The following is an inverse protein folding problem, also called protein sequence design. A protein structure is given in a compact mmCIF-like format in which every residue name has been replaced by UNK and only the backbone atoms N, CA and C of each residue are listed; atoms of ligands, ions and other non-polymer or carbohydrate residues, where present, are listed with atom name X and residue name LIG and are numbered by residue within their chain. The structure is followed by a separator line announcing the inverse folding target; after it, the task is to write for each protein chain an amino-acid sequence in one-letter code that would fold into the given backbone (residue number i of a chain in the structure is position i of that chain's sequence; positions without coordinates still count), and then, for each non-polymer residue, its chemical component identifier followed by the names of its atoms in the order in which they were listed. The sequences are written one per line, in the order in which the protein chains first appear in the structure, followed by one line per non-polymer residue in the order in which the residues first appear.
data_IF_487780695022
#
_entry.id   IF_487780695022
#
_cell.length_a   1.000
_cell.length_b   1.000
_cell.length_c   1.000
_cell.angle_alpha   90.00
_cell.angle_beta   90.00
_cell.angle_gamma   90.00
#
_symmetry.space_group_name_H-M   'P 1'
#
loop_
_entity.id
_entity.type
_entity.pdbx_description
1 polymer ?
#
# COMPACT_ATOMS: atom_id res chain seq x y z
N UNK A 1 42.60 -3.79 -37.40
CA UNK A 1 40.99 -3.93 -37.43
C UNK A 1 40.42 -4.26 -36.06
N UNK A 2 39.71 -3.51 -35.16
CA UNK A 2 39.47 -3.45 -33.97
C UNK A 2 37.98 -2.85 -33.38
N UNK A 3 36.81 -3.63 -33.87
CA UNK A 3 35.27 -2.82 -34.05
C UNK A 3 35.26 -2.17 -32.07
N UNK A 4 34.77 -1.31 -31.95
CA UNK A 4 34.13 -1.55 -30.49
C UNK A 4 32.87 -0.92 -31.03
N UNK A 5 31.95 -1.33 -29.91
CA UNK A 5 30.95 -1.83 -29.55
C UNK A 5 30.50 -0.67 -28.54
N UNK A 6 29.00 0.47 -29.53
CA UNK A 6 29.03 2.12 -28.79
C UNK A 6 27.37 1.25 -28.13
N UNK A 7 27.59 0.84 -26.40
CA UNK A 7 26.22 0.47 -26.11
C UNK A 7 25.19 1.69 -25.81
N UNK A 8 24.52 1.91 -26.80
CA UNK A 8 23.86 3.25 -26.47
C UNK A 8 22.64 3.04 -25.20
N UNK A 9 22.30 4.05 -24.31
CA UNK A 9 21.42 3.92 -23.34
C UNK A 9 20.42 4.11 -23.59
N UNK A 10 19.29 2.51 -23.37
CA UNK A 10 17.83 2.54 -23.35
C UNK A 10 17.03 3.30 -22.48
N UNK A 11 16.18 4.36 -23.76
CA UNK A 11 15.14 4.87 -22.65
C UNK A 11 15.04 4.24 -21.86
N UNK A 12 14.53 4.62 -20.57
CA UNK A 12 13.47 4.15 -19.55
C UNK A 12 12.13 4.67 -20.09
N UNK A 13 11.32 3.54 -19.73
CA UNK A 13 9.93 3.53 -20.52
C UNK A 13 9.58 4.48 -19.08
N UNK A 14 8.95 5.41 -20.10
CA UNK A 14 7.68 5.89 -18.62
C UNK A 14 6.71 5.44 -17.92
N UNK A 15 7.06 5.56 -17.10
CA UNK A 15 6.25 4.86 -15.66
C UNK A 15 5.34 5.59 -15.05
N UNK A 16 4.30 5.82 -15.26
CA UNK A 16 2.98 6.82 -14.62
C UNK A 16 2.90 6.26 -13.64
N UNK A 17 3.03 4.99 -12.55
CA UNK A 17 2.82 4.97 -11.11
C UNK A 17 3.97 5.12 -11.10
N UNK A 18 5.18 4.79 -11.56
CA UNK A 18 6.38 5.91 -10.41
C UNK A 18 6.10 7.65 -10.73
N UNK A 19 5.80 7.79 -11.65
CA UNK A 19 5.32 9.42 -11.15
C UNK A 19 4.10 9.50 -10.34
N UNK A 20 3.44 9.31 -10.26
CA UNK A 20 2.58 9.40 -9.37
C UNK A 20 2.27 8.86 -8.19
N UNK A 21 3.86 7.73 -7.60
CA UNK A 21 3.81 7.62 -6.36
C UNK A 21 5.47 9.03 -6.00
N UNK A 22 5.99 9.37 -6.77
CA UNK A 22 6.80 10.28 -6.65
C UNK A 22 6.26 11.64 -6.37
N UNK A 23 5.23 12.10 -7.08
CA UNK A 23 3.88 13.21 -6.95
C UNK A 23 3.56 13.04 -5.11
N UNK A 24 3.25 11.98 -5.33
CA UNK A 24 2.30 11.77 -3.65
C UNK A 24 3.41 12.01 -2.63
N UNK A 25 4.60 11.04 -2.86
CA UNK A 25 5.14 11.12 -1.97
C UNK A 25 6.24 12.68 -2.00
N UNK A 26 6.16 14.33 -2.81
CA UNK A 26 6.35 14.95 -2.64
C UNK A 26 4.73 15.83 -1.83
N UNK A 27 4.15 14.84 -1.70
CA UNK A 27 2.77 15.67 -1.40
C UNK A 27 2.63 15.49 -0.14
N UNK A 28 2.84 14.24 -0.10
CA UNK A 28 2.37 13.66 1.62
C UNK A 28 3.94 14.25 2.85
N UNK A 29 5.27 14.52 2.24
CA UNK A 29 6.16 14.68 2.81
C UNK A 29 6.57 16.12 2.86
N UNK A 30 5.93 17.21 1.85
CA UNK A 30 6.09 18.30 1.84
C UNK A 30 7.78 19.45 2.37
N UNK A 31 8.69 18.44 2.27
CA UNK A 31 9.97 19.00 2.06
C UNK A 31 10.17 19.02 3.39
N UNK A 32 9.77 17.87 4.47
CA UNK A 32 10.22 17.50 5.80
C UNK A 32 10.64 16.03 5.40
N UNK A 33 11.77 15.51 6.39
CA UNK A 33 12.87 14.87 6.51
C UNK A 33 11.78 13.44 6.65
N UNK A 34 11.54 12.14 5.79
CA UNK A 34 11.13 10.96 5.81
C UNK A 34 11.10 10.60 6.97
N UNK A 35 12.26 10.11 7.53
CA UNK A 35 12.68 10.37 8.98
C UNK A 35 12.03 10.66 10.10
N UNK A 36 11.76 12.24 10.09
CA UNK A 36 11.08 12.62 11.70
C UNK A 36 9.28 12.50 11.04
N UNK A 37 8.43 12.00 9.83
CA UNK A 37 7.50 11.84 9.94
C UNK A 37 7.43 9.75 10.27
N UNK A 38 8.32 9.01 9.61
CA UNK A 38 8.54 8.03 10.23
C UNK A 38 8.20 7.99 12.27
N UNK A 39 9.48 8.62 12.56
CA UNK A 39 9.14 9.09 14.58
C UNK A 39 7.90 9.30 14.84
N UNK A 40 7.49 10.14 14.14
CA UNK A 40 5.78 10.66 14.21
C UNK A 40 4.95 9.36 14.36
N UNK A 41 4.65 8.66 13.66
CA UNK A 41 4.07 7.47 13.17
C UNK A 41 4.49 6.36 14.15
N UNK A 42 5.70 5.79 14.08
CA UNK A 42 5.76 5.11 14.84
C UNK A 42 6.23 5.51 16.97
N UNK A 43 6.18 6.89 16.55
CA UNK A 43 6.07 7.07 18.41
C UNK A 43 7.48 6.95 18.87
N UNK A 44 8.57 6.40 18.61
CA UNK A 44 10.21 5.94 18.59
C UNK A 44 10.73 6.79 18.36
N UNK A 45 11.92 7.48 18.26
CA UNK A 45 13.16 8.36 18.01
C UNK A 45 14.34 7.69 17.55
N UNK A 46 14.89 7.39 16.65
CA UNK A 46 16.00 6.84 15.89
C UNK A 46 17.42 6.23 17.05
N UNK A 47 17.14 6.72 18.13
CA UNK A 47 18.07 6.34 19.31
C UNK A 47 17.24 5.23 20.17
N UNK A 48 15.85 4.80 19.77
CA UNK A 48 14.65 4.04 20.37
C UNK A 48 14.50 4.31 21.50
N UNK A 49 13.86 5.99 22.00
CA UNK A 49 13.56 6.57 22.79
C UNK A 49 12.12 6.08 22.58
N UNK A 50 11.05 6.28 23.69
CA UNK A 50 9.73 6.32 23.14
C UNK A 50 9.33 7.81 23.71
N UNK A 51 9.07 8.68 22.65
CA UNK A 51 8.55 10.14 22.31
C UNK A 51 7.02 10.37 23.36
N UNK A 52 7.39 11.26 24.22
CA UNK A 52 6.04 11.29 25.21
C UNK A 52 4.63 12.44 24.41
N UNK A 53 3.94 10.94 23.70
CA UNK A 53 2.94 10.97 22.73
C UNK A 53 1.42 11.47 23.54
N UNK A 54 0.89 12.71 23.20
CA UNK A 54 -0.47 12.98 23.00
C UNK A 54 -1.12 13.03 21.94
N UNK A 55 -0.85 11.72 20.67
CA UNK A 55 -1.64 11.23 19.69
C UNK A 55 -2.63 10.19 20.42
N UNK A 56 -3.70 9.83 19.44
CA UNK A 56 -4.37 8.59 19.64
C UNK A 56 -3.24 7.07 19.60
N UNK A 57 -3.45 6.53 20.49
CA UNK A 57 -3.00 5.18 20.00
C UNK A 57 -2.70 4.84 18.69
N UNK A 58 -1.65 4.42 18.09
CA UNK A 58 -1.72 4.24 16.76
C UNK A 58 -2.69 3.21 16.44
N UNK A 59 -3.01 2.42 17.10
CA UNK A 59 -4.02 1.04 17.19
C UNK A 59 -5.40 1.65 16.86
N UNK A 60 -5.81 2.71 17.56
CA UNK A 60 -7.35 3.38 16.70
C UNK A 60 -7.07 4.45 15.83
N UNK A 61 -5.87 4.79 15.28
CA UNK A 61 -6.09 5.11 13.91
C UNK A 61 -5.96 4.05 13.18
N UNK A 62 -5.12 3.02 13.16
CA UNK A 62 -5.17 1.77 12.10
C UNK A 62 -6.33 1.44 12.27
N UNK A 63 -7.23 1.21 13.17
CA UNK A 63 -8.54 0.43 13.34
C UNK A 63 -9.37 0.97 12.05
N UNK A 64 -9.85 2.47 12.50
CA UNK A 64 -10.16 3.47 11.54
C UNK A 64 -9.71 3.05 9.88
N UNK A 65 -8.19 2.73 9.96
CA UNK A 65 -8.10 2.40 8.74
C UNK A 65 -7.92 1.44 7.99
N UNK A 66 -8.21 0.63 8.48
CA UNK A 66 -8.55 -1.08 8.22
C UNK A 66 -10.12 -1.07 7.76
N UNK A 67 -10.84 -0.46 8.88
CA UNK A 67 -12.33 -0.54 8.16
C UNK A 67 -12.59 0.05 6.91
N UNK A 68 -12.07 1.36 6.85
CA UNK A 68 -11.88 2.09 5.14
C UNK A 68 -11.39 1.40 4.04
N UNK A 69 -9.76 0.59 4.75
CA UNK A 69 -9.36 -0.20 3.27
C UNK A 69 -10.04 -1.53 3.10
N UNK A 70 -10.98 -2.17 3.87
CA UNK A 70 -12.02 -3.40 3.81
C UNK A 70 -13.17 -2.98 2.78
N UNK A 71 -13.55 -1.37 2.77
CA UNK A 71 -14.90 -0.72 2.70
C UNK A 71 -14.29 -0.68 0.69
N UNK A 72 -13.07 -0.12 1.08
CA UNK A 72 -12.87 0.28 -0.34
C UNK A 72 -12.50 -0.87 -1.50
N UNK A 73 -11.94 -1.76 -0.45
CA UNK A 73 -11.78 -3.36 -1.45
C UNK A 73 -12.91 -3.62 -1.84
N UNK A 74 -14.52 -3.93 -1.03
CA UNK A 74 -15.39 -4.25 -1.02
C UNK A 74 -16.20 -3.93 -2.10
N UNK A 75 -15.71 -2.08 -2.29
CA UNK A 75 -16.71 -1.16 -3.50
C UNK A 75 -15.82 -1.39 -4.57
N UNK A 76 -14.99 -1.66 -4.86
CA UNK A 76 -13.92 -1.66 -5.85
C UNK A 76 -14.16 -3.13 -6.61
N UNK A 77 -14.08 -4.26 -5.76
CA UNK A 77 -14.24 -5.65 -6.33
C UNK A 77 -15.67 -5.95 -6.82
N UNK A 78 -16.82 -5.15 -6.08
CA UNK A 78 -18.08 -5.49 -6.00
C UNK A 78 -18.68 -4.77 -7.89
N UNK A 79 -18.07 -3.82 -7.41
CA UNK A 79 -18.21 -2.32 -8.98
C UNK A 79 -17.54 -3.59 -10.44
N UNK A 80 -16.52 -3.86 -10.30
CA UNK A 80 -15.71 -4.87 -10.74
C UNK A 80 -16.65 -5.89 -11.78
N UNK A 81 -17.10 -6.74 -10.43
CA UNK A 81 -17.55 -7.86 -10.62
C UNK A 81 -19.16 -7.56 -11.23
N UNK A 82 -20.01 -6.51 -11.04
CA UNK A 82 -20.95 -5.93 -11.80
C UNK A 82 -21.20 -5.62 -13.45
N UNK A 83 -19.70 -5.62 -13.38
CA UNK A 83 -19.44 -4.94 -14.72
C UNK A 83 -18.77 -6.13 -15.68
N UNK A 84 -18.09 -7.14 -14.93
CA UNK A 84 -18.31 -9.00 -15.48
C UNK A 84 -19.52 -9.02 -15.91
N UNK A 85 -20.21 -9.39 -14.81
CA UNK A 85 -21.36 -9.77 -14.99
C UNK A 85 -22.54 -9.05 -15.92
N UNK A 86 -22.57 -8.05 -16.03
CA UNK A 86 -23.73 -6.94 -17.39
C UNK A 86 -22.75 -7.23 -18.74
N UNK A 87 -21.33 -7.46 -18.70
CA UNK A 87 -20.64 -8.05 -19.82
C UNK A 87 -21.01 -9.89 -19.95
N UNK A 88 -21.06 -10.68 -19.09
CA UNK A 88 -21.76 -12.00 -19.16
C UNK A 88 -20.14 -12.25 -19.10
N UNK A 89 -19.13 -12.25 -18.91
CA UNK A 89 -17.97 -12.60 -18.37
C UNK A 89 -17.74 -13.67 -17.28
N UNK A 90 -17.89 -15.05 -17.89
CA UNK A 90 -17.67 -15.88 -16.69
C UNK A 90 -16.39 -15.97 -16.05
N UNK A 91 -15.33 -16.11 -16.50
CA UNK A 91 -14.58 -16.04 -16.37
C UNK A 91 -13.82 -15.05 -15.91
N UNK A 92 -13.81 -14.12 -16.29
CA UNK A 92 -13.42 -12.80 -15.27
C UNK A 92 -14.38 -12.33 -14.15
N UNK A 93 -15.79 -12.93 -13.64
CA UNK A 93 -16.27 -12.92 -12.63
C UNK A 93 -15.93 -14.01 -11.50
N UNK A 94 -15.37 -15.19 -11.76
CA UNK A 94 -14.57 -16.23 -11.21
C UNK A 94 -13.47 -15.89 -10.79
N UNK A 95 -12.62 -15.09 -11.22
CA UNK A 95 -11.22 -14.42 -11.47
C UNK A 95 -11.32 -13.63 -10.26
N UNK A 96 -12.39 -12.51 -10.22
CA UNK A 96 -12.51 -11.34 -9.55
C UNK A 96 -13.01 -12.17 -8.00
N UNK A 97 -13.65 -13.30 -7.73
CA UNK A 97 -14.43 -13.83 -6.15
C UNK A 97 -13.09 -14.38 -6.02
N UNK A 98 -11.98 -15.08 -6.79
CA UNK A 98 -10.97 -15.70 -6.14
C UNK A 98 -10.19 -14.42 -5.59
N UNK A 99 -9.73 -13.75 -6.49
CA UNK A 99 -9.19 -12.75 -6.24
C UNK A 99 -9.20 -11.72 -4.72
N UNK A 100 -10.52 -11.35 -4.97
CA UNK A 100 -11.48 -11.44 -3.36
C UNK A 100 -10.84 -12.02 -2.43
N UNK A 101 -11.32 -13.19 -2.39
CA UNK A 101 -11.03 -14.38 -1.32
C UNK A 101 -9.96 -14.23 -0.80
N UNK A 102 -8.49 -14.09 -1.94
CA UNK A 102 -7.28 -14.25 -1.59
C UNK A 102 -6.95 -12.62 -0.82
N UNK A 103 -6.88 -11.84 -1.43
CA UNK A 103 -6.88 -10.03 -0.45
C UNK A 103 -7.71 -10.01 0.61
N UNK A 104 -8.93 -10.81 1.09
CA UNK A 104 -9.47 -11.08 2.19
C UNK A 104 -8.27 -11.69 3.65
N UNK A 105 -8.10 -12.80 2.45
CA UNK A 105 -6.80 -13.69 3.44
C UNK A 105 -5.52 -12.77 3.76
N UNK A 106 -5.08 -12.31 2.91
CA UNK A 106 -3.75 -11.73 3.58
C UNK A 106 -4.02 -10.64 4.73
N UNK A 107 -5.12 -9.73 4.36
CA UNK A 107 -5.08 -8.77 5.24
C UNK A 107 -5.52 -9.55 6.87
N UNK A 108 -6.40 -10.71 6.66
CA UNK A 108 -6.35 -11.48 8.02
C UNK A 108 -5.14 -11.94 8.52
N UNK A 109 -4.44 -12.32 7.52
CA UNK A 109 -2.62 -12.94 8.08
C UNK A 109 -1.63 -11.45 9.01
N UNK A 110 -2.07 -10.44 8.09
CA UNK A 110 -1.59 -9.56 8.73
C UNK A 110 -1.87 -8.90 9.89
N UNK A 111 -2.77 -9.17 9.82
CA UNK A 111 -3.20 -8.62 11.44
C UNK A 111 -3.49 -9.36 12.27
N UNK A 112 -3.09 -11.01 12.42
CA UNK A 112 -2.62 -11.48 13.15
C UNK A 112 -1.10 -11.76 13.38
N UNK A 113 -0.34 -11.20 12.10
CA UNK A 113 1.15 -10.66 12.72
C UNK A 113 1.22 -9.85 13.46
N UNK A 114 0.56 -8.52 12.77
CA UNK A 114 0.33 -7.26 13.97
C UNK A 114 0.33 -7.57 15.39
N UNK A 115 -0.88 -8.21 15.73
CA UNK A 115 -1.36 -8.69 16.86
C UNK A 115 -0.58 -9.67 17.80
N UNK A 116 0.52 -10.51 16.99
CA UNK A 116 1.16 -10.98 17.85
C UNK A 116 2.51 -10.33 17.90
N UNK A 117 2.84 -9.48 17.57
CA UNK A 117 3.69 -8.24 17.50
C UNK A 117 3.31 -7.31 19.24
N UNK A 118 2.34 -6.68 18.86
CA UNK A 118 1.64 -5.76 19.74
C UNK A 118 1.73 -6.75 21.38
N UNK A 119 1.35 -8.43 21.43
CA UNK A 119 1.12 -8.88 22.80
C UNK A 119 2.86 -9.04 23.34
N UNK A 120 3.74 -8.84 22.60
CA UNK A 120 5.20 -8.82 23.19
C UNK A 120 5.50 -7.56 24.05
#
# INVERSE_FOLDING_TARGET
MTARYILHPVPIPFNPRRLALGAARKFIFEGRDPETILERISGIDREGNILPTRLPTTEKLMSRSRERILQNLDEMYTEAFERAKESGDQSQMASLDFAYRREQLYFEILLDVRDALERR
#
